data_IF_075270123025
#
_entry.id   IF_075270123025
#
_cell.length_a   1.000
_cell.length_b   1.000
_cell.length_c   1.000
_cell.angle_alpha   90.00
_cell.angle_beta   90.00
_cell.angle_gamma   90.00
#
_symmetry.space_group_name_H-M   'P 1'
#
loop_
_entity.id
_entity.type
_entity.pdbx_description
1 polymer ?
#
# COMPACT_ATOMS: atom_id res chain seq x y z
N UNK A 1 -4.45 9.07 -5.17
CA UNK A 1 -3.42 7.78 -4.83
C UNK A 1 -4.14 6.61 -5.33
N UNK A 2 -5.12 6.12 -5.88
CA UNK A 2 -5.65 4.92 -6.21
C UNK A 2 -5.42 4.90 -7.54
N UNK A 3 -5.33 6.03 -8.74
CA UNK A 3 -4.56 6.08 -9.83
C UNK A 3 -3.71 5.64 -9.58
N UNK A 4 -2.60 6.21 -8.90
CA UNK A 4 -1.06 5.54 -9.13
C UNK A 4 -0.89 4.27 -8.44
N UNK A 5 -1.96 3.64 -7.04
CA UNK A 5 -1.62 2.33 -7.12
C UNK A 5 -2.23 1.73 -8.48
N UNK A 6 -3.01 2.46 -8.98
CA UNK A 6 -3.48 1.11 -10.42
C UNK A 6 -2.57 0.93 -11.38
N UNK A 7 -2.28 2.70 -11.58
CA UNK A 7 -0.55 3.05 -12.66
C UNK A 7 0.40 1.69 -12.63
N UNK A 8 0.76 1.64 -10.86
CA UNK A 8 1.84 0.39 -10.16
C UNK A 8 1.87 -0.79 -10.52
N UNK A 9 0.12 -1.15 -10.69
CA UNK A 9 -0.49 -2.43 -10.90
C UNK A 9 -0.88 -2.85 -9.29
N UNK A 10 -0.61 -2.07 -8.14
CA UNK A 10 -1.13 -2.56 -6.58
C UNK A 10 -2.82 -2.85 -6.57
N UNK A 11 -3.59 -2.15 -7.24
CA UNK A 11 -4.71 -2.53 -7.85
C UNK A 11 -5.36 -2.28 -8.92
N UNK A 12 -6.62 -3.41 -9.16
CA UNK A 12 -7.18 -3.02 -10.44
C UNK A 12 -8.34 -2.83 -9.89
N UNK A 13 -8.90 -1.81 -10.61
CA UNK A 13 -10.41 -1.35 -10.88
C UNK A 13 -11.36 -2.22 -11.77
N UNK A 14 -12.78 -2.34 -11.03
CA UNK A 14 -13.91 -2.68 -12.00
C UNK A 14 -15.48 -1.43 -11.45
N UNK A 15 -15.91 -1.07 -13.02
CA UNK A 15 -17.18 -0.63 -12.89
C UNK A 15 -18.35 -1.65 -12.43
N UNK A 16 -18.72 -1.35 -11.42
CA UNK A 16 -20.08 -2.28 -11.14
C UNK A 16 -21.41 -1.57 -10.83
N UNK A 17 -22.40 -2.14 -11.28
CA UNK A 17 -23.71 -1.38 -11.32
C UNK A 17 -24.45 -2.05 -10.22
N UNK A 18 -24.65 -1.34 -9.13
CA UNK A 18 -25.23 -1.45 -8.15
C UNK A 18 -26.85 -0.74 -8.00
N UNK A 19 -27.67 -1.17 -8.35
CA UNK A 19 -29.19 -0.90 -8.71
C UNK A 19 -28.94 0.31 -9.37
N UNK A 20 -29.07 1.54 -8.64
CA UNK A 20 -29.38 2.91 -9.92
C UNK A 20 -27.73 3.57 -10.13
N UNK A 21 -26.94 2.97 -9.34
CA UNK A 21 -25.59 3.76 -9.34
C UNK A 21 -24.27 2.93 -10.04
N UNK A 22 -23.71 3.62 -10.75
CA UNK A 22 -22.37 2.41 -11.00
C UNK A 22 -21.40 3.57 -9.66
N UNK A 23 -20.54 2.12 -9.74
CA UNK A 23 -20.07 2.28 -8.54
C UNK A 23 -18.22 1.83 -9.26
N UNK A 24 -17.21 2.18 -8.57
CA UNK A 24 -15.78 1.61 -9.27
C UNK A 24 -15.03 1.15 -7.82
N UNK A 25 -15.19 0.04 -7.90
CA UNK A 25 -14.53 -1.07 -6.88
C UNK A 25 -12.68 -0.95 -7.06
N UNK A 26 -12.22 -1.42 -6.02
CA UNK A 26 -10.74 -1.76 -6.60
C UNK A 26 -10.50 -3.09 -5.81
N UNK A 27 -9.77 -3.82 -6.35
CA UNK A 27 -9.19 -5.26 -5.39
C UNK A 27 -7.59 -4.82 -5.52
N UNK A 28 -7.29 -5.34 -4.93
CA UNK A 28 -5.52 -5.76 -4.48
C UNK A 28 -5.26 -6.60 -5.64
N UNK A 29 -4.07 -6.69 -6.29
CA UNK A 29 -3.59 -7.62 -7.25
C UNK A 29 -2.88 -8.15 -5.61
N UNK A 30 -2.04 -9.25 -6.34
CA UNK A 30 -0.65 -9.93 -5.62
C UNK A 30 0.15 -9.36 -5.26
N UNK A 31 0.53 -8.53 -6.53
CA UNK A 31 1.98 -7.00 -5.95
C UNK A 31 1.24 -6.03 -4.92
N UNK A 32 -0.37 -5.93 -5.21
CA UNK A 32 -1.07 -5.42 -3.84
C UNK A 32 -0.82 -5.70 -2.64
N UNK A 33 -1.26 -6.98 -2.51
CA UNK A 33 -1.10 -7.85 -1.53
C UNK A 33 0.62 -8.26 -1.01
N UNK A 34 1.30 -8.27 -1.45
CA UNK A 34 2.67 -8.24 -0.84
C UNK A 34 3.28 -6.79 -0.60
N UNK A 35 3.14 -5.74 -1.52
CA UNK A 35 3.03 -4.73 -0.22
C UNK A 35 2.62 -4.25 0.65
N UNK A 36 1.32 -4.26 1.05
CA UNK A 36 0.46 -4.20 1.99
C UNK A 36 1.19 -5.14 3.38
N UNK A 37 1.40 -6.08 2.90
CA UNK A 37 2.20 -7.69 4.00
C UNK A 37 3.64 -6.79 4.40
N UNK A 38 4.25 -6.17 3.80
CA UNK A 38 5.59 -5.31 4.18
C UNK A 38 4.94 -3.75 4.79
N UNK A 39 4.19 -3.09 4.31
CA UNK A 39 4.03 -2.00 4.86
C UNK A 39 3.21 -2.18 6.18
N UNK A 40 2.43 -3.53 6.31
CA UNK A 40 2.07 -3.88 8.24
C UNK A 40 3.31 -4.34 8.75
N UNK A 41 4.08 -5.16 8.08
CA UNK A 41 5.43 -5.43 9.07
C UNK A 41 6.01 -4.06 9.72
N UNK A 42 6.30 -3.36 8.56
CA UNK A 42 7.28 -1.69 8.75
C UNK A 42 6.44 -0.67 10.23
N UNK A 43 4.86 -1.26 10.05
CA UNK A 43 4.25 -0.60 11.38
C UNK A 43 3.96 -1.40 12.58
N UNK A 44 4.19 -2.80 12.53
CA UNK A 44 3.85 -3.18 13.66
C UNK A 44 5.49 -3.05 14.34
N UNK A 45 6.70 -2.75 14.22
CA UNK A 45 7.48 -2.35 15.26
C UNK A 45 7.25 -0.96 15.23
N UNK A 46 6.94 -0.25 16.71
CA UNK A 46 7.11 0.61 17.41
C UNK A 46 7.30 1.86 16.78
N UNK A 47 6.64 2.65 16.02
CA UNK A 47 7.21 4.10 15.74
C UNK A 47 8.85 4.15 15.55
N UNK A 48 9.00 4.53 17.02
CA UNK A 48 10.27 4.83 17.72
C UNK A 48 11.35 3.75 16.70
N UNK A 49 11.42 2.51 17.57
CA UNK A 49 12.12 1.47 16.94
C UNK A 49 12.47 2.01 14.98
N UNK A 50 11.31 2.03 14.60
CA UNK A 50 11.22 2.08 12.74
C UNK A 50 12.38 3.60 12.69
N UNK A 51 11.79 4.80 13.20
CA UNK A 51 12.55 5.63 13.50
C UNK A 51 14.06 5.93 13.52
N UNK A 52 14.63 5.01 14.71
CA UNK A 52 15.88 4.63 14.84
C UNK A 52 16.43 4.03 13.97
N UNK A 53 16.32 3.33 13.40
CA UNK A 53 16.71 2.06 12.45
C UNK A 53 17.25 3.23 11.20
N UNK A 54 16.35 4.38 10.84
CA UNK A 54 16.83 5.06 9.79
C UNK A 54 17.47 6.61 10.23
N UNK A 55 17.15 6.32 11.66
CA UNK A 55 18.53 7.27 11.77
C UNK A 55 19.70 6.73 11.97
N UNK A 56 19.65 5.33 12.34
CA UNK A 56 21.30 5.07 12.45
C UNK A 56 21.90 4.57 10.85
N UNK A 57 21.25 4.26 9.96
CA UNK A 57 21.78 4.16 8.30
C UNK A 57 22.43 5.51 8.44
N UNK A 58 22.43 6.85 8.74
CA UNK A 58 23.16 7.55 8.78
C UNK A 58 24.46 7.85 9.07
N UNK A 59 25.15 6.91 10.20
CA UNK A 59 26.42 6.71 10.60
C UNK A 59 27.87 5.66 10.09
N UNK A 60 27.81 5.47 8.72
CA UNK A 60 28.75 5.28 8.29
C UNK A 60 28.82 6.61 7.15
N UNK A 61 29.84 7.60 7.96
CA UNK A 61 31.18 8.13 7.17
C UNK A 61 32.07 8.59 8.26
#
# INVERSE_FOLDING_TARGET
>A
LLYWLEDEGFVVSEWIKKGRRDLRYYRLTEKGKALLVKVHGFFSNPIRGVIADFLSERKEN
#
